data_IF_348978345259
#
_entry.id   IF_348978345259
#
_cell.length_a   1.000
_cell.length_b   1.000
_cell.length_c   1.000
_cell.angle_alpha   90.00
_cell.angle_beta   90.00
_cell.angle_gamma   90.00
#
_symmetry.space_group_name_H-M   'P 1'
#
loop_
_entity.id
_entity.type
_entity.pdbx_description
1 polymer ?
#
# COMPACT_ATOMS: atom_id res chain seq x y z
N UNK A 1 9.22 -14.18 5.36
CA UNK A 1 8.44 -12.67 4.99
C UNK A 1 8.05 -12.16 3.83
N UNK A 2 6.76 -11.89 2.73
CA UNK A 2 6.98 -11.57 1.62
C UNK A 2 6.78 -10.08 1.79
N UNK A 3 7.03 -9.55 0.36
CA UNK A 3 7.19 -8.11 0.31
C UNK A 3 6.77 -7.89 -0.86
N UNK A 4 6.01 -7.16 -0.76
CA UNK A 4 4.87 -6.55 -2.15
C UNK A 4 5.03 -5.26 -2.67
N UNK A 5 5.81 -5.09 -3.95
CA UNK A 5 5.67 -3.65 -5.14
C UNK A 5 4.45 -3.64 -5.62
N UNK A 6 4.04 -2.29 -5.33
CA UNK A 6 2.56 -1.79 -6.05
C UNK A 6 3.28 -0.53 -6.74
N UNK A 7 3.05 -0.83 -7.96
CA UNK A 7 3.53 0.81 -8.90
C UNK A 7 2.01 0.98 -9.55
N UNK A 8 2.43 2.27 -8.93
CA UNK A 8 0.78 3.04 -9.44
C UNK A 8 -0.39 2.46 -8.23
N UNK A 9 0.07 2.78 -6.85
CA UNK A 9 -0.60 2.50 -5.59
C UNK A 9 -1.61 3.37 -5.43
N UNK A 10 -1.56 4.20 -5.46
CA UNK A 10 -3.08 4.93 -5.76
C UNK A 10 -4.00 5.45 -6.34
N UNK A 11 -4.41 3.95 -6.55
CA UNK A 11 -5.64 3.78 -7.46
C UNK A 11 -6.63 2.61 -6.68
N UNK A 12 -8.04 2.38 -7.76
CA UNK A 12 -8.88 1.05 -6.94
C UNK A 12 -8.09 0.09 -6.28
N UNK A 13 -7.31 -0.88 -7.62
CA UNK A 13 -6.70 -1.92 -6.70
C UNK A 13 -5.73 -1.35 -5.77
N UNK A 14 -4.94 -0.69 -5.65
CA UNK A 14 -3.85 0.21 -4.98
C UNK A 14 -4.65 -0.19 -3.14
N UNK A 15 -5.24 0.25 -3.41
CA UNK A 15 -6.08 0.64 -2.01
C UNK A 15 -6.76 -0.47 -1.81
N UNK A 16 -7.57 -0.93 -2.47
CA UNK A 16 -8.35 -2.50 -1.51
C UNK A 16 -7.28 -3.69 -1.70
N UNK A 17 -6.22 -3.54 -2.72
CA UNK A 17 -5.14 -4.93 -2.21
C UNK A 17 -4.18 -4.62 -1.10
N UNK A 18 -4.04 -3.40 -0.94
CA UNK A 18 -2.78 -3.02 0.07
C UNK A 18 -3.41 -3.53 1.83
N UNK A 19 -5.00 -2.58 1.67
CA UNK A 19 -6.10 -3.00 2.23
C UNK A 19 -6.08 -4.64 3.04
N UNK A 20 -6.30 -5.56 1.79
CA UNK A 20 -6.73 -6.76 2.16
C UNK A 20 -5.18 -7.61 2.87
N UNK A 21 -4.16 -7.05 2.24
CA UNK A 21 -2.87 -7.52 2.56
C UNK A 21 -2.29 -7.34 4.44
N UNK A 22 -2.35 -5.98 4.31
CA UNK A 22 -2.29 -5.22 5.91
C UNK A 22 -3.24 -6.29 6.97
N UNK A 23 -4.62 -6.14 6.32
CA UNK A 23 -5.73 -6.91 7.24
C UNK A 23 -5.86 -8.45 7.78
N UNK A 24 -5.11 -9.17 6.39
CA UNK A 24 -5.20 -10.57 6.36
C UNK A 24 -4.45 -11.48 6.38
N UNK A 25 -2.89 -10.88 5.79
CA UNK A 25 -1.54 -11.40 5.95
C UNK A 25 -0.70 -10.95 7.07
N UNK A 26 0.38 -11.53 6.89
CA UNK A 26 1.77 -11.06 7.70
C UNK A 26 2.53 -10.15 6.60
N UNK A 27 2.16 -10.02 5.60
CA UNK A 27 3.43 -9.44 4.32
C UNK A 27 3.56 -7.78 4.33
N UNK A 28 4.12 -7.64 4.15
CA UNK A 28 4.52 -5.86 4.14
C UNK A 28 4.11 -5.18 2.95
N UNK A 29 3.72 -3.83 2.93
CA UNK A 29 3.10 -3.54 1.21
C UNK A 29 4.24 -1.79 1.00
N UNK A 30 4.94 -2.03 -0.06
CA UNK A 30 5.51 -1.00 -0.75
C UNK A 30 4.73 0.04 -1.78
N UNK A 31 4.07 0.80 -1.43
CA UNK A 31 3.66 1.23 -2.26
C UNK A 31 4.33 2.48 -3.03
N UNK A 32 4.34 2.76 -4.29
CA UNK A 32 4.54 4.18 -5.12
C UNK A 32 3.11 4.48 -6.40
N UNK A 33 3.85 6.00 -5.66
CA UNK A 33 2.76 6.92 -6.99
C UNK A 33 3.20 8.16 -7.00
N UNK A 34 2.76 9.15 -7.44
CA UNK A 34 2.67 10.74 -7.27
C UNK A 34 1.50 11.38 -6.10
N UNK A 35 0.87 10.55 -5.83
CA UNK A 35 -0.27 11.07 -4.78
C UNK A 35 -0.70 10.29 -3.81
N UNK A 36 -1.73 10.10 -2.28
CA UNK A 36 -1.94 9.20 -1.25
C UNK A 36 -3.31 9.73 -1.25
N UNK A 37 -3.92 10.59 -1.87
CA UNK A 37 -5.82 10.66 -1.31
C UNK A 37 -6.62 9.52 -1.20
N UNK A 38 -6.34 8.31 -2.23
CA UNK A 38 -7.12 7.25 -2.36
C UNK A 38 -6.05 5.96 -1.31
N UNK A 39 -4.97 6.18 -0.91
CA UNK A 39 -4.03 5.21 0.02
C UNK A 39 -4.01 6.03 1.80
N UNK A 40 -4.90 7.44 1.37
CA UNK A 40 -4.59 7.91 2.98
C UNK A 40 -5.00 7.24 4.89
N UNK A 41 -6.14 6.15 4.46
CA UNK A 41 -5.94 5.75 5.32
C UNK A 41 -5.19 4.35 5.89
N UNK A 42 -4.59 4.14 4.90
CA UNK A 42 -3.27 3.07 5.33
C UNK A 42 -1.89 3.79 5.45
N UNK A 43 -1.49 5.17 5.31
CA UNK A 43 -0.42 6.16 5.78
C UNK A 43 -0.06 5.71 7.47
N UNK A 44 0.76 5.44 7.57
CA UNK A 44 1.57 5.32 9.17
C UNK A 44 0.88 4.05 9.47
N UNK A 45 0.25 2.97 8.59
CA UNK A 45 0.35 1.25 9.19
C UNK A 45 1.68 0.94 8.92
N UNK A 46 2.34 -0.13 10.52
CA UNK A 46 3.18 -0.51 10.23
C UNK A 46 4.25 -1.53 9.17
N UNK A 47 3.05 -2.15 8.26
CA UNK A 47 3.27 -2.59 7.08
C UNK A 47 2.84 -2.86 5.66
N UNK A 48 2.76 -1.23 5.76
CA UNK A 48 2.39 -0.02 4.53
C UNK A 48 3.26 0.95 4.60
N UNK A 49 4.15 0.80 3.23
CA UNK A 49 5.38 2.20 3.39
C UNK A 49 5.24 2.64 2.18
N UNK A 50 4.62 4.00 1.51
CA UNK A 50 4.99 4.74 0.51
C UNK A 50 5.67 5.58 0.29
N UNK A 51 5.99 5.60 -1.21
CA UNK A 51 7.09 6.53 -1.62
C UNK A 51 6.77 7.22 -2.74
N UNK A 52 7.54 8.17 -3.16
CA UNK A 52 6.72 9.09 -4.30
C UNK A 52 7.84 8.77 -5.21
N UNK A 53 7.46 8.66 -6.61
CA UNK A 53 8.03 8.84 -7.81
C UNK A 53 6.92 8.29 -8.76
#
# INVERSE_FOLDING_TARGET
MKRILILGVNGFIGHHLSKRIVERTDWEVYGMDMQTDRIATLLGHKRFRFFEG
#
